data_IF_195170308883
#
_entry.id   IF_195170308883
#
_cell.length_a   1.000
_cell.length_b   1.000
_cell.length_c   1.000
_cell.angle_alpha   90.00
_cell.angle_beta   90.00
_cell.angle_gamma   90.00
#
_symmetry.space_group_name_H-M   'P 1'
#
loop_
_entity.id
_entity.type
_entity.pdbx_description
1 polymer ?
#
# COMPACT_ATOMS: atom_id res chain seq x y z
N UNK A 1 -6.21 -6.62 -18.84
CA UNK A 1 -5.78 -6.02 -17.85
C UNK A 1 -6.32 -4.37 -18.03
N UNK A 2 -6.66 -3.76 -17.14
CA UNK A 2 -7.32 -2.51 -16.84
C UNK A 2 -6.73 -1.64 -15.96
N UNK A 3 -6.64 -0.32 -16.58
CA UNK A 3 -6.17 0.65 -15.85
C UNK A 3 -7.19 1.81 -15.48
N UNK A 4 -8.84 1.63 -16.09
CA UNK A 4 -9.33 2.79 -16.19
C UNK A 4 -10.04 2.77 -14.60
N UNK A 5 -9.92 4.19 -14.24
CA UNK A 5 -10.67 4.29 -13.13
C UNK A 5 -12.15 4.32 -13.14
N UNK A 6 -13.08 4.12 -12.39
CA UNK A 6 -12.37 3.24 -10.77
C UNK A 6 -12.28 1.95 -11.17
N UNK A 7 -11.24 1.52 -11.12
CA UNK A 7 -10.27 0.19 -11.40
C UNK A 7 -10.86 -1.12 -10.50
N UNK A 8 -11.11 -0.69 -9.68
CA UNK A 8 -12.17 -1.95 -8.93
C UNK A 8 -13.45 -2.27 -9.61
N UNK A 9 -13.98 -1.18 -9.47
CA UNK A 9 -15.35 -1.37 -10.30
C UNK A 9 -15.43 -1.88 -11.79
N UNK A 10 -15.26 -1.33 -12.23
CA UNK A 10 -14.24 -2.06 -14.00
C UNK A 10 -14.06 -2.86 -13.89
N UNK A 11 -13.34 -3.46 -13.29
CA UNK A 11 -12.55 -5.40 -13.06
C UNK A 11 -13.85 -6.11 -12.45
N UNK A 12 -14.47 -5.76 -11.24
CA UNK A 12 -15.77 -6.22 -11.00
C UNK A 12 -16.56 -6.14 -12.13
N UNK A 13 -17.33 -5.50 -12.56
CA UNK A 13 -18.34 -5.25 -13.75
C UNK A 13 -17.69 -6.38 -15.07
N UNK A 14 -16.70 -6.17 -15.39
CA UNK A 14 -16.10 -7.31 -16.91
C UNK A 14 -15.80 -8.38 -16.04
N UNK A 15 -15.87 -9.54 -14.85
CA UNK A 15 -15.55 -9.86 -13.63
C UNK A 15 -17.05 -10.62 -14.23
N UNK A 16 -18.04 -10.30 -13.91
CA UNK A 16 -19.55 -10.77 -13.82
C UNK A 16 -19.76 -10.50 -15.24
N UNK A 17 -19.63 -10.02 -16.21
CA UNK A 17 -19.80 -10.42 -17.31
C UNK A 17 -19.01 -11.27 -18.32
N UNK A 18 -18.19 -12.32 -17.39
CA UNK A 18 -17.64 -13.19 -17.28
C UNK A 18 -16.41 -13.39 -18.49
N UNK A 19 -15.78 -12.28 -18.32
CA UNK A 19 -14.31 -11.84 -18.75
C UNK A 19 -13.55 -11.93 -18.16
N UNK A 20 -11.72 -12.62 -18.45
CA UNK A 20 -10.66 -12.80 -17.48
C UNK A 20 -10.22 -11.30 -17.62
N UNK A 21 -10.78 -10.68 -16.38
CA UNK A 21 -10.22 -9.44 -16.11
C UNK A 21 -9.15 -9.31 -14.91
N UNK A 22 -7.68 -8.33 -15.29
CA UNK A 22 -7.32 -7.81 -13.63
C UNK A 22 -7.45 -6.56 -13.55
N UNK A 23 -7.66 -5.58 -12.85
CA UNK A 23 -7.76 -4.08 -12.43
C UNK A 23 -6.03 -4.08 -11.57
N UNK A 24 -5.66 -3.22 -12.37
CA UNK A 24 -4.08 -2.64 -11.37
C UNK A 24 -4.04 -1.29 -10.95
N UNK A 25 -3.53 -0.86 -10.17
CA UNK A 25 -3.23 0.30 -9.49
C UNK A 25 -1.72 0.40 -8.89
N UNK A 26 -1.45 2.02 -8.77
CA UNK A 26 -0.02 2.33 -8.21
C UNK A 26 0.09 1.88 -7.23
N UNK A 27 -0.60 1.65 -6.17
CA UNK A 27 -0.42 2.27 -4.67
C UNK A 27 0.37 1.18 -4.20
N UNK A 28 0.07 0.05 -4.18
CA UNK A 28 0.83 -1.08 -3.48
C UNK A 28 2.08 -0.64 -3.80
N UNK A 29 2.59 -0.43 -5.28
CA UNK A 29 3.95 -0.13 -5.77
C UNK A 29 4.37 0.96 -5.10
N UNK A 30 3.45 1.94 -4.90
CA UNK A 30 4.23 3.28 -4.03
C UNK A 30 4.16 2.70 -2.18
N UNK A 31 3.84 2.15 -1.93
CA UNK A 31 3.81 1.64 -0.26
C UNK A 31 5.44 0.67 -0.47
N UNK A 32 5.64 -0.31 -1.10
CA UNK A 32 6.65 -1.19 -1.30
C UNK A 32 7.30 -0.39 -1.93
N UNK A 33 7.54 0.87 -2.45
CA UNK A 33 9.11 1.86 -2.85
C UNK A 33 9.29 2.28 -1.58
N UNK A 34 8.87 3.09 -1.07
CA UNK A 34 8.46 3.87 0.05
C UNK A 34 9.46 3.53 1.23
N UNK A 35 8.56 1.98 1.69
CA UNK A 35 9.15 0.98 2.75
C UNK A 35 10.69 0.92 2.88
N UNK A 36 11.03 0.90 1.53
CA UNK A 36 12.15 0.19 0.83
C UNK A 36 13.51 1.28 0.82
N UNK A 37 12.77 2.54 0.35
CA UNK A 37 13.34 3.92 0.69
C UNK A 37 14.02 3.90 2.07
N UNK A 38 12.62 4.13 3.31
CA UNK A 38 12.88 4.21 4.03
C UNK A 38 13.35 3.25 4.91
N UNK A 39 14.04 2.09 4.72
CA UNK A 39 15.01 0.86 5.44
C UNK A 39 15.98 0.63 4.28
N UNK A 40 16.57 1.40 3.92
CA UNK A 40 17.58 1.33 2.76
C UNK A 40 18.09 0.36 2.18
N UNK A 41 16.86 -0.32 1.78
CA UNK A 41 17.40 -1.86 1.04
C UNK A 41 16.52 -1.65 -0.04
N UNK A 42 17.15 -2.78 -1.30
CA UNK A 42 16.11 -2.55 -2.49
C UNK A 42 14.75 -3.29 -2.31
N UNK A 43 14.08 -2.26 -3.51
CA UNK A 43 12.46 -2.44 -3.07
C UNK A 43 11.99 -4.31 -3.61
N UNK A 44 12.87 -4.94 -4.26
CA UNK A 44 12.25 -6.42 -4.54
C UNK A 44 12.80 -7.09 -3.40
N UNK A 45 13.49 -6.93 -2.42
CA UNK A 45 13.50 -7.21 -0.78
C UNK A 45 12.15 -6.84 0.38
N UNK A 46 11.61 -5.79 -0.02
CA UNK A 46 10.07 -5.84 0.20
C UNK A 46 8.88 -6.70 0.16
N UNK A 47 8.62 -7.46 1.00
CA UNK A 47 7.09 -8.04 0.50
C UNK A 47 5.78 -7.15 1.40
N UNK A 48 4.73 -6.58 0.66
CA UNK A 48 3.67 -6.28 1.69
C UNK A 48 2.61 -7.06 1.89
N UNK A 49 1.92 -7.41 3.04
CA UNK A 49 0.63 -7.87 3.22
C UNK A 49 -0.45 -7.11 2.67
N UNK A 50 -0.76 -6.54 1.37
CA UNK A 50 -1.23 -5.43 1.02
C UNK A 50 -2.79 -6.11 0.64
N UNK A 51 -3.66 -5.50 1.55
CA UNK A 51 -5.01 -5.94 1.35
C UNK A 51 -6.52 -5.17 1.05
N UNK A 52 -7.14 -4.91 0.33
CA UNK A 52 -8.81 -4.10 0.31
C UNK A 52 -9.20 -4.26 -0.81
N UNK A 53 -9.62 -3.09 -1.41
CA UNK A 53 -10.31 -2.55 -2.61
C UNK A 53 -9.34 -1.61 -3.02
N UNK A 54 -9.97 -1.20 -4.58
CA UNK A 54 -8.79 0.00 -5.19
C UNK A 54 -9.81 1.15 -4.45
N UNK A 55 -8.05 2.15 -4.06
CA UNK A 55 -8.17 2.74 -3.24
C UNK A 55 -8.48 3.06 -1.88
N UNK A 56 -9.04 1.66 -1.10
CA UNK A 56 -8.94 1.50 0.20
C UNK A 56 -8.42 0.31 0.40
N UNK A 57 -7.26 0.45 0.79
CA UNK A 57 -6.41 -0.64 1.49
C UNK A 57 -5.87 -0.55 2.14
N UNK A 58 -4.68 -1.56 3.06
CA UNK A 58 -4.65 -1.18 4.11
C UNK A 58 -3.26 -2.41 3.97
N UNK A 59 -2.45 -2.09 4.87
CA UNK A 59 -1.00 -2.47 4.57
C UNK A 59 -0.36 -3.88 5.88
N UNK A 60 -1.14 -5.00 6.15
CA UNK A 60 -1.13 -5.82 7.37
C UNK A 60 0.40 -6.40 8.13
N UNK A 61 1.36 -5.98 7.12
CA UNK A 61 2.30 -6.51 7.53
C UNK A 61 3.61 -6.23 6.56
N UNK A 62 4.83 -5.54 6.82
CA UNK A 62 6.30 -5.27 5.90
C UNK A 62 6.94 -6.25 6.19
N UNK A 63 7.17 -6.96 5.06
CA UNK A 63 8.64 -8.25 5.53
C UNK A 63 9.71 -7.40 4.66
N UNK A 64 11.14 -7.78 4.84
CA UNK A 64 12.21 -7.55 4.70
C UNK A 64 12.64 -9.03 4.39
N UNK A 65 12.97 -9.02 2.94
CA UNK A 65 13.57 -10.62 2.65
C UNK A 65 14.78 -10.42 2.70
N UNK A 66 16.49 -11.25 3.15
CA UNK A 66 17.40 -10.88 2.95
C UNK A 66 18.02 -12.53 3.02
N UNK A 67 19.58 -12.63 2.93
CA UNK A 67 20.26 -14.08 2.68
C UNK A 67 20.01 -15.06 4.40
N UNK A 68 19.85 -14.27 5.53
CA UNK A 68 19.25 -14.17 6.40
C UNK A 68 17.91 -14.63 7.03
N UNK A 69 17.08 -14.48 6.05
CA UNK A 69 15.77 -15.04 6.20
C UNK A 69 14.88 -13.84 5.87
N UNK A 70 13.65 -13.69 6.94
CA UNK A 70 12.29 -12.71 6.48
C UNK A 70 12.27 -11.94 7.30
N UNK A 71 11.83 -10.63 8.15
CA UNK A 71 11.86 -10.08 8.83
C UNK A 71 10.76 -8.80 8.58
N UNK A 72 9.66 -9.52 9.39
CA UNK A 72 8.41 -8.60 9.59
C UNK A 72 8.88 -7.11 10.44
N UNK A 73 8.53 -6.39 9.47
CA UNK A 73 8.83 -4.31 9.99
C UNK A 73 7.76 -3.74 10.27
N UNK A 74 6.62 -3.89 9.83
CA UNK A 74 5.92 -2.83 10.10
C UNK A 74 5.64 -1.93 11.49
N UNK A 75 5.81 -2.74 12.77
CA UNK A 75 5.68 -2.36 13.51
C UNK A 75 6.80 -1.17 13.70
N UNK A 76 8.29 -1.39 13.08
CA UNK A 76 9.62 -0.59 13.56
C UNK A 76 9.29 1.03 12.88
N UNK A 77 8.77 0.66 11.38
CA UNK A 77 8.94 1.50 10.76
C UNK A 77 7.51 2.43 11.25
N UNK A 78 6.37 1.47 11.41
CA UNK A 78 5.53 3.00 12.20
C UNK A 78 5.99 3.54 13.26
N UNK A 79 6.80 3.00 13.87
CA UNK A 79 7.36 3.87 15.25
C UNK A 79 8.43 4.85 14.87
N UNK A 80 8.99 4.42 14.23
CA UNK A 80 9.88 5.43 13.64
C UNK A 80 9.56 6.43 12.45
N UNK A 81 8.58 6.55 11.88
CA UNK A 81 8.42 7.03 10.85
C UNK A 81 6.71 7.33 10.53
N UNK A 82 6.19 7.58 11.88
CA UNK A 82 4.26 7.60 11.75
C UNK A 82 3.91 8.83 11.51
N UNK A 83 4.55 10.44 11.74
CA UNK A 83 4.78 11.06 11.34
C UNK A 83 4.64 11.87 9.81
N UNK A 84 6.11 11.20 9.36
CA UNK A 84 6.19 11.17 8.01
C UNK A 84 5.13 10.56 7.09
N UNK A 85 4.64 9.09 7.58
CA UNK A 85 3.51 8.47 6.38
C UNK A 85 2.17 8.73 6.78
N UNK A 86 2.05 9.27 7.92
CA UNK A 86 0.39 10.23 8.22
C UNK A 86 0.21 11.25 7.33
N UNK A 87 1.39 12.52 7.23
CA UNK A 87 1.53 13.23 6.62
C UNK A 87 1.25 13.49 5.00
N UNK A 88 1.98 12.04 4.17
CA UNK A 88 1.77 11.88 3.58
C UNK A 88 0.48 11.16 2.63
N UNK A 89 0.05 10.62 3.61
CA UNK A 89 -1.31 9.76 3.14
C UNK A 89 -2.59 10.61 3.89
N UNK A 90 -2.19 11.63 4.07
CA UNK A 90 -2.82 12.61 4.97
C UNK A 90 -4.03 12.60 6.04
N UNK A 91 -3.46 11.40 6.64
CA UNK A 91 -4.53 10.59 7.73
C UNK A 91 -3.91 11.15 9.22
N UNK A 92 -4.77 11.19 10.08
CA UNK A 92 -4.70 11.49 11.32
C UNK A 92 -3.83 10.02 11.98
N UNK A 93 -2.53 10.44 12.59
CA UNK A 93 -1.43 9.45 13.08
C UNK A 93 -2.41 8.11 14.24
N UNK A 94 -3.74 8.60 14.69
CA UNK A 94 -4.06 7.68 15.60
C UNK A 94 -5.15 6.70 15.04
N UNK A 95 -5.32 6.89 13.47
CA UNK A 95 -5.42 5.52 12.38
C UNK A 95 -4.46 5.28 12.00
N UNK A 96 -3.24 4.83 12.36
CA UNK A 96 -2.06 4.30 12.44
C UNK A 96 -1.52 3.54 12.91
N UNK A 97 -2.23 4.09 14.29
CA UNK A 97 -1.20 3.09 15.67
C UNK A 97 -2.66 2.10 16.15
N UNK A 98 -1.64 1.02 16.27
CA UNK A 98 -3.24 -0.20 16.87
C UNK A 98 -4.08 0.34 18.07
N UNK A 99 -5.31 -0.55 17.74
CA UNK A 99 -5.30 -1.79 17.32
C UNK A 99 -6.60 -1.75 15.69
N UNK A 100 -6.50 -0.09 15.67
CA UNK A 100 -7.77 0.09 14.26
C UNK A 100 -7.02 -0.20 13.15
N UNK A 101 -6.05 -0.94 12.74
CA UNK A 101 -5.32 -1.21 11.50
C UNK A 101 -4.47 0.08 10.71
N UNK A 102 -3.35 -0.31 9.95
CA UNK A 102 -2.43 0.32 9.73
C UNK A 102 -2.21 1.20 8.31
N UNK A 103 -3.48 2.00 8.04
CA UNK A 103 -3.40 2.95 7.01
C UNK A 103 -4.98 2.58 6.43
N UNK A 104 -5.77 3.43 5.81
CA UNK A 104 -6.29 3.60 4.95
C UNK A 104 -6.20 4.75 3.38
N UNK A 105 -6.62 4.32 2.55
CA UNK A 105 -6.04 4.63 1.12
C UNK A 105 -6.95 6.10 1.16
N UNK A 106 -5.95 7.06 0.50
CA UNK A 106 -6.81 8.74 0.09
C UNK A 106 -7.06 8.28 -1.11
N UNK A 107 -8.34 9.66 -1.18
CA UNK A 107 -8.38 9.70 -2.95
C UNK A 107 -7.20 10.05 -3.12
N UNK A 108 -6.80 9.57 -4.58
CA UNK A 108 -6.27 9.71 -5.61
C UNK A 108 -5.10 11.33 -5.60
N UNK A 109 -4.21 11.19 -4.53
CA UNK A 109 -3.19 12.27 -4.65
C UNK A 109 -1.74 12.00 -6.34
N UNK A 110 -2.89 11.84 -7.25
CA UNK A 110 -2.33 12.03 -8.44
C UNK A 110 -2.29 13.56 -9.16
N UNK A 111 -2.08 14.05 -7.98
CA UNK A 111 -2.75 15.39 -8.37
C UNK A 111 -1.95 17.03 -7.46
N UNK A 112 -0.90 16.22 -7.04
CA UNK A 112 -0.27 17.51 -6.17
C UNK A 112 1.30 17.72 -7.25
N UNK A 113 1.72 19.04 -8.39
CA UNK A 113 2.79 19.01 -8.78
C UNK A 113 3.90 19.15 -7.97
N UNK A 114 4.73 18.81 -7.95
CA UNK A 114 6.48 19.08 -7.96
C UNK A 114 6.92 20.52 -7.08
#
# INVERSE_FOLDING_TARGET
MDFTNPSGIVTRALLEAGHRAIGLCNVAIGFQRRFADLLGVDHTQVQLGHVGLNHLTWERSVTVRDASGDKEVLPELLEKHLHDLAEEIELPEGLLTPPAIRAVVLPALLLRPR
#
